data_IF_503258081794
#
_entry.id   IF_503258081794
#
_cell.length_a   1.000
_cell.length_b   1.000
_cell.length_c   1.000
_cell.angle_alpha   90.00
_cell.angle_beta   90.00
_cell.angle_gamma   90.00
#
_symmetry.space_group_name_H-M   'P 1'
#
loop_
_entity.id
_entity.type
_entity.pdbx_description
1 polymer ?
#
# COMPACT_ATOMS: atom_id res chain seq x y z
N UNK A 1 33.28 -22.01 4.97
CA UNK A 1 32.60 -22.44 4.11
C UNK A 1 33.37 -21.84 3.04
N UNK A 2 33.66 -22.18 1.27
CA UNK A 2 34.54 -21.51 0.43
C UNK A 2 33.35 -20.79 -0.14
N UNK A 3 33.54 -19.55 -0.41
CA UNK A 3 33.02 -18.63 -1.73
C UNK A 3 31.85 -19.33 -2.50
N UNK A 4 32.75 -20.05 -3.21
CA UNK A 4 31.99 -21.03 -4.44
C UNK A 4 30.61 -22.06 -3.44
N UNK A 5 31.32 -22.36 -2.84
CA UNK A 5 30.05 -23.27 -2.01
C UNK A 5 28.58 -22.37 -0.98
N UNK A 6 29.29 -21.36 -0.93
CA UNK A 6 27.92 -20.19 -0.63
C UNK A 6 27.42 -19.60 -1.29
N UNK A 7 27.48 -19.46 -2.82
CA UNK A 7 26.89 -19.16 -3.87
C UNK A 7 25.40 -19.47 -3.74
N UNK A 8 24.19 -18.36 -3.80
CA UNK A 8 23.20 -18.69 -3.92
C UNK A 8 22.13 -19.02 -2.11
N UNK A 9 22.95 -19.35 -1.20
CA UNK A 9 22.69 -19.07 -0.21
C UNK A 9 22.57 -17.76 0.73
N UNK A 10 21.76 -17.46 1.56
CA UNK A 10 21.45 -16.31 2.53
C UNK A 10 21.84 -16.77 3.85
N UNK A 11 23.02 -15.69 4.53
CA UNK A 11 23.16 -15.95 6.04
C UNK A 11 22.93 -15.21 7.01
N UNK A 12 22.59 -15.53 7.53
CA UNK A 12 22.13 -14.97 9.12
C UNK A 12 23.47 -13.64 9.44
N UNK A 13 25.00 -14.17 9.36
CA UNK A 13 25.65 -13.92 10.33
C UNK A 13 26.98 -13.96 9.51
N UNK A 14 28.25 -13.57 8.65
CA UNK A 14 29.34 -14.40 8.26
C UNK A 14 30.41 -13.43 8.61
N UNK A 15 31.75 -14.23 8.85
CA UNK A 15 32.95 -13.76 9.03
C UNK A 15 33.60 -14.02 7.77
N UNK A 16 34.32 -13.46 7.05
CA UNK A 16 34.54 -13.09 5.73
C UNK A 16 36.48 -12.57 5.90
N UNK A 17 37.23 -13.17 5.62
CA UNK A 17 38.56 -12.88 4.87
C UNK A 17 38.60 -12.48 3.44
N UNK A 18 39.13 -11.22 3.06
CA UNK A 18 39.49 -10.63 1.90
C UNK A 18 40.78 -10.83 1.50
N UNK A 19 41.45 -11.31 2.17
CA UNK A 19 42.64 -11.17 1.97
C UNK A 19 43.14 -12.81 0.62
N UNK A 20 43.21 -12.41 -0.85
CA UNK A 20 42.75 -13.04 -1.50
C UNK A 20 44.47 -14.12 -1.80
N UNK A 21 44.63 -14.43 -2.18
CA UNK A 21 45.77 -15.79 -2.76
C UNK A 21 46.50 -14.74 -4.05
N UNK A 22 47.73 -14.76 -4.35
CA UNK A 22 48.41 -13.64 -5.24
C UNK A 22 47.79 -14.98 -6.64
N UNK A 23 47.61 -13.62 -7.53
CA UNK A 23 47.02 -14.30 -8.49
C UNK A 23 45.98 -13.32 -9.45
N UNK A 24 45.09 -13.64 -10.53
CA UNK A 24 44.43 -13.21 -10.95
C UNK A 24 42.97 -12.92 -10.00
N UNK A 25 42.48 -12.04 -9.54
CA UNK A 25 41.08 -11.54 -8.88
C UNK A 25 40.01 -11.66 -9.60
N UNK A 26 39.28 -12.61 -9.48
CA UNK A 26 37.88 -12.95 -10.22
C UNK A 26 36.51 -11.83 -9.30
N UNK A 27 35.68 -11.52 -9.65
CA UNK A 27 34.88 -10.58 -9.28
C UNK A 27 33.96 -11.28 -8.62
N UNK A 28 34.12 -12.08 -8.79
CA UNK A 28 32.84 -13.02 -7.75
C UNK A 28 33.43 -13.62 -6.41
N UNK A 29 34.95 -13.39 -6.00
CA UNK A 29 35.84 -14.02 -5.16
C UNK A 29 35.36 -12.83 -4.03
N UNK A 30 34.99 -11.66 -4.39
CA UNK A 30 34.92 -10.92 -3.61
C UNK A 30 33.33 -10.48 -3.25
N UNK A 31 32.35 -10.12 -4.18
CA UNK A 31 31.26 -9.91 -4.02
C UNK A 31 30.45 -11.08 -3.88
N UNK A 32 30.79 -11.93 -4.11
CA UNK A 32 30.01 -13.60 -3.92
C UNK A 32 29.57 -13.13 -2.07
N UNK A 33 30.89 -13.43 -1.54
CA UNK A 33 30.40 -13.66 0.18
C UNK A 33 29.88 -12.58 1.03
N UNK A 34 30.06 -11.09 0.05
CA UNK A 34 29.89 -10.15 1.03
C UNK A 34 28.29 -9.99 0.39
N UNK A 35 28.02 -10.37 -0.25
CA UNK A 35 26.47 -10.10 -0.84
C UNK A 35 25.52 -11.46 -0.38
N UNK A 36 25.72 -12.31 0.93
CA UNK A 36 26.04 -13.62 1.30
C UNK A 36 24.58 -12.57 2.45
N UNK A 37 24.94 -11.38 3.02
CA UNK A 37 24.13 -11.19 4.23
C UNK A 37 23.64 -10.10 4.09
N UNK A 38 21.92 -9.73 4.59
CA UNK A 38 21.13 -8.64 4.56
C UNK A 38 21.39 -7.48 5.01
N UNK A 39 22.33 -7.41 5.74
CA UNK A 39 22.77 -6.10 6.70
C UNK A 39 24.39 -6.18 6.81
N UNK A 40 24.87 -4.83 6.85
CA UNK A 40 25.89 -4.74 7.20
C UNK A 40 26.60 -5.17 8.48
N UNK A 41 25.67 -4.58 9.60
CA UNK A 41 26.13 -5.41 10.93
C UNK A 41 26.82 -7.03 11.05
N UNK A 42 25.65 -7.68 10.20
CA UNK A 42 26.19 -9.08 9.84
C UNK A 42 27.08 -9.32 9.67
N UNK A 43 27.74 -8.52 9.10
CA UNK A 43 29.06 -8.96 8.58
C UNK A 43 30.58 -8.57 9.26
N UNK A 44 31.20 -9.31 9.57
CA UNK A 44 32.80 -8.88 9.97
C UNK A 44 33.97 -9.52 9.14
N UNK A 45 34.81 -8.14 8.80
CA UNK A 45 35.99 -8.86 7.80
C UNK A 45 36.91 -8.69 9.02
N UNK A 46 37.74 -10.26 8.65
CA UNK A 46 39.21 -10.35 10.09
C UNK A 46 39.97 -9.61 9.80
N UNK A 47 40.54 -8.85 8.42
CA UNK A 47 41.96 -8.86 8.16
C UNK A 47 41.87 -7.33 7.56
N UNK A 48 42.50 -6.31 7.48
CA UNK A 48 42.63 -5.56 6.77
C UNK A 48 42.94 -5.84 4.95
N UNK A 49 42.29 -5.56 4.26
CA UNK A 49 42.67 -5.81 2.40
C UNK A 49 42.87 -4.40 2.16
N UNK A 50 43.15 -4.85 0.78
CA UNK A 50 43.25 -3.62 0.06
C UNK A 50 42.57 -3.15 -0.93
N UNK A 51 41.74 -1.61 -0.74
CA UNK A 51 40.72 -1.68 -1.16
C UNK A 51 40.49 -1.91 -2.97
N UNK A 52 41.59 -1.69 -3.75
CA UNK A 52 41.72 -1.95 -4.90
C UNK A 52 40.81 -3.98 -4.86
N UNK A 53 41.01 -4.47 -4.40
CA UNK A 53 39.99 -6.18 -4.52
C UNK A 53 38.55 -5.65 -4.53
N UNK A 54 38.08 -4.91 -4.04
CA UNK A 54 36.68 -4.53 -4.42
C UNK A 54 36.82 -3.68 -5.38
N UNK A 55 37.76 -3.57 -6.16
CA UNK A 55 37.72 -2.20 -7.47
C UNK A 55 37.79 -3.57 -8.92
N UNK A 56 37.99 -4.89 -8.25
CA UNK A 56 37.74 -5.80 -9.77
C UNK A 56 36.74 -5.55 -10.92
N UNK A 57 37.18 -5.15 -11.85
CA UNK A 57 36.48 -4.94 -13.02
C UNK A 57 35.87 -6.07 -13.85
N UNK A 58 34.29 -6.25 -14.21
CA UNK A 58 34.06 -7.23 -14.85
C UNK A 58 34.80 -7.40 -15.90
N UNK A 59 34.70 -9.08 -16.48
CA UNK A 59 35.78 -9.24 -17.72
C UNK A 59 35.03 -8.33 -19.15
N UNK A 60 35.85 -8.56 -20.06
CA UNK A 60 34.90 -7.80 -21.00
C UNK A 60 33.55 -8.50 -21.36
N UNK A 61 33.70 -10.27 -21.56
CA UNK A 61 32.67 -10.79 -22.01
C UNK A 61 31.37 -10.69 -21.19
N UNK A 62 31.76 -10.13 -19.55
CA UNK A 62 31.25 -10.09 -18.78
C UNK A 62 29.86 -8.45 -19.00
N UNK A 63 30.71 -7.52 -19.32
CA UNK A 63 30.46 -6.18 -19.54
C UNK A 63 29.77 -6.41 -20.81
N UNK A 64 29.95 -6.99 -21.84
CA UNK A 64 29.08 -6.82 -23.14
C UNK A 64 27.54 -7.52 -23.34
N UNK A 65 27.87 -8.88 -21.97
CA UNK A 65 26.81 -9.65 -21.74
C UNK A 65 25.69 -8.31 -21.06
N UNK A 66 26.46 -7.41 -19.99
CA UNK A 66 25.60 -6.31 -19.30
C UNK A 66 24.98 -5.41 -20.41
N UNK A 67 25.78 -4.99 -21.55
CA UNK A 67 25.29 -4.35 -22.37
C UNK A 67 24.21 -5.05 -23.25
N UNK A 68 24.25 -6.26 -23.53
CA UNK A 68 23.17 -6.69 -23.99
C UNK A 68 22.16 -6.96 -23.49
N UNK A 69 22.19 -7.19 -22.11
CA UNK A 69 20.91 -7.07 -21.36
C UNK A 69 20.32 -5.87 -21.05
N UNK A 70 20.96 -4.70 -21.06
CA UNK A 70 20.56 -3.37 -21.09
C UNK A 70 19.42 -2.87 -22.56
N UNK A 71 20.10 -3.36 -23.23
CA UNK A 71 19.79 -3.24 -24.70
C UNK A 71 18.22 -3.87 -24.70
N UNK A 72 18.16 -5.56 -24.17
CA UNK A 72 16.78 -6.57 -23.77
C UNK A 72 15.98 -5.91 -22.74
N UNK A 73 16.26 -4.94 -21.74
CA UNK A 73 15.55 -4.48 -20.57
C UNK A 73 14.46 -3.02 -21.63
N UNK A 74 15.49 -2.20 -22.81
CA UNK A 74 14.99 -1.10 -23.59
C UNK A 74 13.98 -2.10 -23.98
N UNK A 75 14.15 -2.53 -25.21
CA UNK A 75 13.64 -3.11 -26.08
C UNK A 75 11.97 -4.27 -25.70
N UNK A 76 12.22 -4.87 -24.50
CA UNK A 76 11.36 -5.77 -24.10
C UNK A 76 10.01 -5.07 -23.46
N UNK A 77 9.76 -3.83 -23.16
CA UNK A 77 8.61 -2.98 -23.33
C UNK A 77 8.27 -2.77 -24.17
N UNK A 78 8.96 -2.87 -25.21
CA UNK A 78 8.40 -2.03 -26.62
C UNK A 78 7.67 -3.58 -27.60
N UNK A 79 8.33 -4.44 -26.90
CA UNK A 79 7.96 -5.59 -27.77
C UNK A 79 6.86 -6.48 -27.28
N UNK A 80 6.30 -6.17 -26.07
CA UNK A 80 5.84 -6.62 -25.06
C UNK A 80 5.16 -5.37 -24.29
N UNK A 81 3.96 -4.70 -24.57
CA UNK A 81 3.51 -3.34 -24.09
C UNK A 81 2.49 -3.80 -22.81
N UNK A 82 2.96 -3.38 -21.30
CA UNK A 82 2.51 -3.86 -20.58
C UNK A 82 0.78 -4.46 -20.54
N UNK A 83 -0.02 -3.75 -22.06
CA UNK A 83 -1.41 -4.39 -22.15
C UNK A 83 -1.37 -5.91 -23.17
N UNK A 84 -0.47 -6.69 -23.44
CA UNK A 84 -0.73 -7.94 -23.32
C UNK A 84 0.23 -8.77 -22.23
N UNK A 85 0.60 -8.16 -21.22
CA UNK A 85 1.23 -9.34 -20.08
C UNK A 85 -0.43 -9.42 -19.19
N UNK A 86 -1.91 -8.62 -19.68
CA UNK A 86 -2.57 -8.66 -19.20
C UNK A 86 -3.76 -10.04 -19.69
N UNK A 87 -3.31 -10.54 -21.21
CA UNK A 87 -4.04 -11.06 -22.09
C UNK A 87 -3.58 -12.49 -22.04
N UNK A 88 -1.74 -12.56 -21.96
CA UNK A 88 -1.44 -14.07 -22.44
C UNK A 88 -0.96 -14.93 -21.02
N UNK A 89 -1.62 -13.91 -19.78
CA UNK A 89 -1.77 -14.11 -18.29
C UNK A 89 -3.29 -15.28 -18.13
N UNK A 90 -4.39 -14.62 -19.07
CA UNK A 90 -5.44 -14.97 -19.41
C UNK A 90 -6.41 -15.89 -19.89
N UNK A 91 -5.36 -16.49 -21.11
CA UNK A 91 -5.64 -17.21 -22.41
C UNK A 91 -5.42 -18.82 -22.03
N UNK A 92 -4.62 -19.03 -20.59
CA UNK A 92 -4.05 -20.59 -20.34
C UNK A 92 -4.97 -21.41 -19.65
N UNK A 93 -6.45 -20.42 -19.24
CA UNK A 93 -6.99 -20.78 -18.09
C UNK A 93 -8.06 -21.23 -18.47
N UNK A 94 -8.79 -21.90 -19.53
CA UNK A 94 -10.11 -21.88 -19.70
C UNK A 94 -9.98 -23.75 -18.94
N UNK A 95 -11.40 -23.36 -17.85
CA UNK A 95 -11.71 -24.52 -16.92
C UNK A 95 -11.18 -25.07 -15.73
N UNK A 96 -10.16 -23.65 -15.12
CA UNK A 96 -10.45 -23.65 -13.52
C UNK A 96 -11.25 -22.76 -13.10
N UNK A 97 -12.45 -23.18 -12.50
CA UNK A 97 -12.96 -22.26 -12.09
C UNK A 97 -12.44 -21.30 -10.76
N UNK A 98 -12.33 -19.97 -11.29
CA UNK A 98 -12.03 -18.61 -10.48
C UNK A 98 -12.94 -18.83 -9.32
N UNK A 99 -11.59 -19.71 -8.33
CA UNK A 99 -11.82 -19.69 -6.98
C UNK A 99 -12.55 -18.35 -6.60
N UNK A 100 -13.59 -17.77 -6.24
CA UNK A 100 -13.64 -16.62 -5.72
C UNK A 100 -13.14 -16.40 -4.60
N UNK A 101 -12.04 -15.54 -4.54
CA UNK A 101 -11.48 -15.10 -3.38
C UNK A 101 -12.38 -14.26 -2.50
N UNK A 102 -12.99 -14.30 -1.26
CA UNK A 102 -13.86 -13.48 -0.04
C UNK A 102 -12.82 -11.70 -0.01
N UNK A 103 -13.18 -11.31 -1.26
CA UNK A 103 -12.64 -9.83 -1.12
C UNK A 103 -14.12 -9.40 -0.45
N UNK A 104 -13.58 -8.61 0.67
CA UNK A 104 -14.80 -7.94 1.48
C UNK A 104 -14.90 -6.85 0.53
N UNK A 105 -16.61 -7.15 -0.05
CA UNK A 105 -16.90 -6.10 -1.02
C UNK A 105 -17.47 -5.02 0.08
N UNK A 106 -16.68 -3.83 0.14
CA UNK A 106 -16.97 -2.71 0.57
C UNK A 106 -17.68 -1.63 -0.27
N UNK A 107 -19.01 -1.53 0.22
CA UNK A 107 -20.12 -0.10 -0.76
C UNK A 107 -19.71 0.88 -0.69
N UNK A 108 -19.46 1.53 -1.44
CA UNK A 108 -19.23 3.13 -1.40
C UNK A 108 -20.06 3.85 -0.66
N UNK A 109 -21.32 3.09 -0.27
CA UNK A 109 -22.15 3.24 1.18
C UNK A 109 -21.71 3.77 2.95
N UNK A 110 -20.85 2.64 2.55
CA UNK A 110 -20.31 1.61 4.04
C UNK A 110 -18.78 3.15 4.70
N UNK A 111 -18.66 4.20 3.68
CA UNK A 111 -17.82 4.70 3.99
C UNK A 111 -17.81 6.44 3.14
N UNK A 112 -17.82 7.56 3.69
CA UNK A 112 -16.98 8.52 3.10
C UNK A 112 -15.63 8.74 3.04
N UNK A 113 -15.09 9.44 1.52
CA UNK A 113 -13.65 9.54 1.39
C UNK A 113 -13.64 11.09 1.43
N UNK A 114 -12.85 11.72 2.64
CA UNK A 114 -11.99 12.84 2.29
C UNK A 114 -10.42 13.00 1.79
N UNK A 115 -10.74 14.07 0.99
CA UNK A 115 -9.23 14.32 0.51
C UNK A 115 -8.49 15.37 0.84
N UNK A 116 -7.17 15.54 1.56
CA UNK A 116 -6.46 16.47 2.60
C UNK A 116 -5.36 16.94 1.79
N UNK A 117 -5.54 17.95 1.58
CA UNK A 117 -4.45 18.85 0.83
C UNK A 117 -4.47 20.04 0.32
N UNK A 118 -3.32 20.75 -0.40
CA UNK A 118 -3.91 22.26 -0.22
C UNK A 118 -4.82 22.67 -0.98
N UNK A 119 -5.78 22.24 -1.53
CA UNK A 119 -7.26 22.51 -2.24
C UNK A 119 -8.41 22.89 -1.07
N UNK A 120 -8.29 21.70 -0.10
CA UNK A 120 -9.47 21.43 1.01
C UNK A 120 -9.74 22.54 1.69
N UNK A 121 -11.02 23.09 1.55
CA UNK A 121 -11.21 23.97 2.20
C UNK A 121 -11.24 24.31 3.65
N UNK A 122 -11.17 25.20 4.32
CA UNK A 122 -11.36 25.76 5.86
C UNK A 122 -12.15 25.07 6.83
N UNK A 123 -13.45 25.60 5.72
CA UNK A 123 -14.80 24.56 6.75
C UNK A 123 -14.89 23.17 6.30
N UNK A 124 -14.59 22.82 5.26
CA UNK A 124 -13.98 21.30 4.99
C UNK A 124 -13.15 20.58 6.57
N UNK A 125 -11.91 21.19 6.21
CA UNK A 125 -10.76 21.03 7.66
C UNK A 125 -11.59 20.91 8.70
N UNK A 126 -12.07 22.29 9.29
CA UNK A 126 -12.97 22.57 10.20
C UNK A 126 -14.24 21.19 10.83
N UNK A 127 -14.49 20.78 9.53
CA UNK A 127 -15.91 19.41 9.89
C UNK A 127 -14.98 18.43 10.42
N UNK A 128 -13.78 18.27 9.44
CA UNK A 128 -13.21 16.97 9.76
C UNK A 128 -12.70 17.13 11.22
N UNK A 129 -12.44 18.25 11.90
CA UNK A 129 -12.10 18.23 13.13
C UNK A 129 -12.85 18.04 14.03
N UNK A 130 -14.43 18.52 13.90
CA UNK A 130 -15.29 18.16 14.68
C UNK A 130 -15.54 16.32 15.00
N UNK A 131 -15.44 16.40 13.76
CA UNK A 131 -16.06 14.59 13.35
C UNK A 131 -14.86 13.68 14.55
N UNK A 132 -13.74 14.25 13.85
CA UNK A 132 -12.56 13.75 15.16
C UNK A 132 -12.48 13.70 16.46
N UNK A 133 -12.87 14.47 17.09
CA UNK A 133 -13.12 14.92 18.54
C UNK A 133 -14.20 13.93 18.70
N UNK A 134 -15.02 13.31 17.95
CA UNK A 134 -15.87 12.63 18.82
C UNK A 134 -15.64 10.98 18.65
N UNK A 135 -14.89 10.58 17.56
CA UNK A 135 -14.20 9.12 17.97
C UNK A 135 -12.64 9.05 18.52
N UNK A 136 -12.46 7.71 18.93
CA UNK A 136 -11.50 7.33 19.55
C UNK A 136 -10.80 6.36 19.38
N UNK A 137 -10.79 5.75 17.95
CA UNK A 137 -10.43 4.53 17.40
C UNK A 137 -10.51 4.81 15.81
N UNK A 138 -9.03 4.55 15.55
CA UNK A 138 -8.79 4.76 14.40
C UNK A 138 -8.23 3.51 13.68
N UNK A 139 -7.98 2.82 12.04
CA UNK A 139 -7.19 2.32 11.33
C UNK A 139 -6.67 3.68 10.85
N UNK A 140 -4.94 2.92 10.63
CA UNK A 140 -4.05 3.89 9.42
C UNK A 140 -3.09 3.18 9.05
N UNK A 141 -2.94 3.70 7.51
CA UNK A 141 -2.16 2.98 6.30
C UNK A 141 -1.29 3.75 6.05
N UNK A 142 -0.39 3.56 5.19
CA UNK A 142 0.63 4.49 4.86
C UNK A 142 1.25 4.46 3.59
N UNK A 143 0.99 4.89 2.49
CA UNK A 143 1.67 4.58 0.90
C UNK A 143 2.45 5.66 0.86
N UNK A 144 3.97 5.02 -0.05
CA UNK A 144 5.32 5.34 -0.11
C UNK A 144 5.29 5.09 -2.04
N UNK A 145 6.09 6.38 -2.56
CA UNK A 145 6.39 6.26 -3.45
C UNK A 145 7.48 5.45 -4.15
N UNK A 146 7.03 4.87 -5.11
CA UNK A 146 8.38 3.56 -5.22
C UNK A 146 9.60 4.29 -5.89
N UNK A 147 9.20 5.04 -6.63
CA UNK A 147 10.65 6.22 -6.81
C UNK A 147 11.87 6.10 -5.97
N UNK A 148 11.18 7.23 -5.29
CA UNK A 148 12.07 7.06 -4.01
C UNK A 148 11.97 6.99 -2.47
N UNK A 149 10.61 6.07 -2.17
CA UNK A 149 10.53 5.27 -1.17
C UNK A 149 10.08 6.43 -0.09
N UNK A 150 9.77 7.68 -0.46
CA UNK A 150 9.06 9.28 -0.16
C UNK A 150 7.84 8.63 0.51
N UNK A 151 7.29 8.84 1.48
CA UNK A 151 5.73 8.90 1.97
C UNK A 151 5.14 9.86 1.54
N UNK A 152 3.89 9.69 0.58
CA UNK A 152 3.30 10.48 -0.25
C UNK A 152 1.94 10.34 0.22
N UNK A 153 1.47 9.60 1.12
CA UNK A 153 -0.27 9.22 0.83
C UNK A 153 -0.30 8.70 2.64
N UNK A 154 -1.16 9.55 3.59
CA UNK A 154 -1.05 8.47 4.82
C UNK A 154 -2.88 8.54 4.56
N UNK A 155 -3.51 7.10 5.21
CA UNK A 155 -4.96 6.77 5.03
C UNK A 155 -4.98 6.71 7.00
N UNK A 156 -6.16 7.39 7.08
CA UNK A 156 -6.73 7.04 8.29
C UNK A 156 -8.80 7.08 8.15
N UNK A 157 -8.84 5.56 8.64
CA UNK A 157 -10.29 5.37 8.60
C UNK A 157 -10.52 5.92 10.28
N UNK A 158 -11.98 6.45 10.87
CA UNK A 158 -12.19 6.34 11.80
C UNK A 158 -13.32 5.54 11.92
N UNK A 159 -12.98 4.83 13.41
CA UNK A 159 -14.05 3.50 13.42
C UNK A 159 -15.51 4.00 14.13
N UNK A 160 -16.37 4.19 13.58
CA UNK A 160 -17.85 4.59 14.21
C UNK A 160 -18.69 3.76 14.38
N UNK A 161 -19.56 3.70 15.69
CA UNK A 161 -20.76 2.39 15.93
C UNK A 161 -21.38 2.62 15.28
N UNK A 162 -21.59 3.67 14.08
CA UNK A 162 -22.82 2.90 12.47
C UNK A 162 -22.04 3.86 11.62
N UNK A 163 -22.29 3.25 10.67
CA UNK A 163 -21.45 3.56 9.31
C UNK A 163 -22.72 4.37 8.76
N UNK A 164 -21.84 5.53 8.06
CA UNK A 164 -20.56 5.10 7.25
C UNK A 164 -19.58 5.69 7.81
N UNK A 165 -18.22 5.06 7.49
CA UNK A 165 -17.19 5.14 8.41
C UNK A 165 -16.51 6.38 7.39
N UNK A 166 -15.71 7.42 8.32
CA UNK A 166 -14.82 8.61 7.35
C UNK A 166 -13.84 7.97 7.24
N UNK A 167 -13.09 7.99 6.02
CA UNK A 167 -11.78 7.68 5.18
C UNK A 167 -10.77 9.34 4.90
N UNK A 168 -9.85 9.80 5.27
CA UNK A 168 -9.48 10.24 5.24
C UNK A 168 -7.91 10.19 4.35
N UNK A 169 -7.85 10.95 3.37
CA UNK A 169 -6.63 10.50 2.61
C UNK A 169 -5.81 12.01 2.62
N UNK A 170 -4.56 11.62 2.84
CA UNK A 170 -3.64 13.02 3.64
C UNK A 170 -2.51 13.13 2.38
N UNK A 171 -2.67 14.15 1.32
CA UNK A 171 -1.63 13.97 0.60
C UNK A 171 -0.31 14.51 1.00
N UNK A 172 0.76 13.84 0.69
CA UNK A 172 1.77 14.91 2.05
C UNK A 172 2.49 15.74 0.79
N UNK A 173 2.68 15.78 0.01
CA UNK A 173 3.71 16.29 -1.10
C UNK A 173 2.68 17.57 -1.92
N UNK A 174 1.06 17.23 -1.47
CA UNK A 174 0.01 18.05 -1.94
C UNK A 174 -0.22 19.07 -0.74
N UNK A 175 0.42 19.19 0.40
CA UNK A 175 -0.04 19.56 1.54
C UNK A 175 -0.12 21.11 1.52
N UNK A 176 -0.54 21.97 2.27
CA UNK A 176 -0.44 23.60 2.05
C UNK A 176 1.03 24.04 2.90
N UNK A 177 0.99 25.22 2.37
CA UNK A 177 2.47 25.95 2.86
C UNK A 177 2.48 25.31 4.82
N UNK A 178 3.72 25.56 5.64
CA UNK A 178 3.65 25.29 6.56
C UNK A 178 3.30 26.77 7.54
N UNK A 179 3.79 27.67 7.22
CA UNK A 179 3.33 28.88 7.73
C UNK A 179 1.58 29.07 7.50
N UNK A 180 0.73 28.30 6.73
CA UNK A 180 -0.54 28.84 6.45
C UNK A 180 -1.66 27.98 7.84
N UNK A 181 -2.65 29.12 8.20
CA UNK A 181 -3.38 28.42 9.24
C UNK A 181 -3.96 27.54 8.77
N UNK A 182 -4.27 26.67 7.49
CA UNK A 182 -4.65 25.40 6.97
C UNK A 182 -3.87 24.44 7.29
N UNK A 183 -2.79 24.46 6.66
CA UNK A 183 -1.38 23.61 8.00
C UNK A 183 -1.68 23.74 9.46
N UNK A 184 -1.72 24.33 9.88
CA UNK A 184 -1.54 24.24 11.29
C UNK A 184 -3.12 23.91 11.89
N UNK A 185 -4.37 23.68 11.40
CA UNK A 185 -5.52 22.49 11.09
C UNK A 185 -5.25 21.56 10.79
N UNK A 186 -4.39 21.47 10.04
CA UNK A 186 -4.53 19.74 9.84
C UNK A 186 -3.20 19.16 10.96
N UNK A 187 -2.17 19.86 11.14
CA UNK A 187 -1.75 19.44 12.76
C UNK A 187 -2.55 19.29 13.63
N UNK A 188 -3.11 19.92 13.99
CA UNK A 188 -4.50 20.36 15.02
C UNK A 188 -5.44 18.48 14.97
N UNK A 189 -5.95 18.81 13.62
CA UNK A 189 -6.50 16.48 13.01
C UNK A 189 -5.30 15.81 13.43
N UNK A 190 -4.25 15.89 13.08
CA UNK A 190 -3.27 14.51 13.60
C UNK A 190 -3.07 14.51 15.40
N UNK A 191 -3.09 15.81 15.90
CA UNK A 191 -2.83 15.84 17.51
C UNK A 191 -4.02 14.90 17.61
N UNK A 192 -5.77 15.49 17.61
CA UNK A 192 -6.43 14.83 18.28
C UNK A 192 -6.91 13.36 17.45
N UNK A 193 -6.17 13.11 16.25
CA UNK A 193 -6.17 11.63 16.14
C UNK A 193 -5.39 10.99 16.76
N UNK A 194 -3.90 11.44 17.55
CA UNK A 194 -2.82 10.55 17.84
C UNK A 194 -2.91 11.58 19.77
N UNK A 195 -3.99 11.74 19.97
CA UNK A 195 -4.48 12.54 21.41
C UNK A 195 -4.02 11.53 22.60
N UNK A 196 -3.62 11.13 23.59
CA UNK A 196 -4.25 10.23 24.73
C UNK A 196 -5.55 9.46 24.89
N UNK A 197 -5.55 8.59 25.04
CA UNK A 197 -6.78 7.43 25.29
C UNK A 197 -7.23 7.07 24.02
N UNK A 198 -6.94 7.41 22.99
CA UNK A 198 -6.92 7.15 20.95
C UNK A 198 -6.28 5.69 20.93
N UNK A 199 -6.89 4.49 20.39
CA UNK A 199 -6.27 3.60 19.74
C UNK A 199 -6.74 3.49 17.81
N UNK A 200 -4.93 3.72 18.14
CA UNK A 200 -4.77 3.58 16.49
C UNK A 200 -4.60 1.85 16.15
N UNK A 201 -4.94 1.94 14.94
CA UNK A 201 -4.52 0.12 14.75
C UNK A 201 -3.63 0.14 13.25
N UNK A 202 -2.63 0.20 12.61
CA UNK A 202 -1.87 -0.45 11.73
C UNK A 202 -1.83 -1.97 11.58
N UNK A 203 -1.42 -1.83 10.29
CA UNK A 203 -0.84 -3.40 9.73
C UNK A 203 0.23 -3.51 10.10
N UNK A 204 1.24 -3.25 10.33
CA UNK A 204 2.72 -2.85 10.93
C UNK A 204 2.78 -2.10 12.15
N UNK A 205 4.22 -1.81 12.43
CA UNK A 205 4.53 -1.33 13.36
C UNK A 205 4.71 0.35 12.53
N UNK A 206 3.93 1.01 13.79
CA UNK A 206 3.16 2.13 13.30
C UNK A 206 4.61 3.21 13.48
N UNK A 207 5.96 2.98 14.25
CA UNK A 207 6.63 4.22 14.14
C UNK A 207 8.12 3.77 13.14
N UNK A 208 7.19 2.28 12.14
CA UNK A 208 8.15 2.21 11.05
C UNK A 208 7.48 2.87 9.98
N UNK A 209 6.26 3.05 9.62
CA UNK A 209 5.49 3.42 8.74
C UNK A 209 5.28 5.19 9.13
N UNK A 210 4.85 5.57 10.21
CA UNK A 210 5.33 7.23 10.18
C UNK A 210 6.82 7.88 10.49
N UNK A 211 7.95 6.80 10.39
CA UNK A 211 9.29 7.51 10.39
C UNK A 211 9.37 8.54 8.98
N UNK A 212 9.55 8.46 7.94
CA UNK A 212 9.34 9.13 7.11
C UNK A 212 8.58 10.46 7.19
N UNK A 213 7.93 10.87 7.80
CA UNK A 213 7.26 11.95 8.57
C UNK A 213 7.11 12.43 9.44
N UNK A 214 8.12 11.93 10.65
CA UNK A 214 8.25 12.59 11.91
C UNK A 214 9.14 14.24 12.05
N UNK A 215 9.76 14.65 10.60
CA UNK A 215 10.02 15.84 10.18
C UNK A 215 8.93 17.05 9.96
N UNK A 216 7.95 16.70 9.15
CA UNK A 216 6.77 16.85 9.34
C UNK A 216 5.49 17.59 9.86
N UNK A 217 5.66 15.97 10.22
CA UNK A 217 4.48 16.04 11.48
C UNK A 217 5.34 15.77 12.75
N UNK A 218 5.36 17.23 13.53
CA UNK A 218 5.39 17.19 15.19
C UNK A 218 3.97 16.08 15.90
N UNK A 219 4.42 14.38 15.72
CA UNK A 219 3.57 13.80 16.41
C UNK A 219 4.05 13.81 17.92
N UNK A 220 3.33 14.84 18.76
CA UNK A 220 3.14 13.74 20.70
C UNK A 220 2.17 12.68 19.98
N UNK A 221 3.18 11.51 20.29
CA UNK A 221 2.18 10.14 19.84
C UNK A 221 1.99 9.87 21.37
N UNK A 222 1.15 10.46 22.13
CA UNK A 222 0.53 9.58 23.31
C UNK A 222 -0.58 8.76 23.09
N UNK A 223 -1.29 8.08 22.08
CA UNK A 223 -1.92 7.42 22.01
C UNK A 223 -1.42 6.07 21.60
N UNK A 224 -2.38 5.00 22.11
CA UNK A 224 -2.10 4.00 21.72
C UNK A 224 -1.88 3.35 20.74
N UNK A 225 -1.13 2.82 19.74
CA UNK A 225 -0.74 1.84 18.92
C UNK A 225 -0.38 0.70 18.82
N UNK A 226 -1.40 0.18 18.09
CA UNK A 226 -2.10 -1.32 17.90
C UNK A 226 -1.50 -1.71 16.87
N UNK A 227 -0.22 -2.69 16.84
CA UNK A 227 0.36 -3.62 15.24
C UNK A 227 -1.07 -4.42 15.21
N UNK A 228 -1.65 -4.61 14.46
CA UNK A 228 -2.76 -5.69 13.97
C UNK A 228 -1.94 -7.07 13.21
N UNK A 229 -0.87 -6.87 12.52
CA UNK A 229 -0.24 -8.11 11.98
C UNK A 229 0.02 -9.60 12.70
N UNK A 230 0.78 -9.74 13.81
CA UNK A 230 0.89 -10.79 14.83
C UNK A 230 -0.11 -11.18 15.46
N UNK A 231 -1.35 -10.54 15.56
CA UNK A 231 -2.30 -10.76 15.71
C UNK A 231 -3.42 -11.69 14.77
N UNK A 232 -3.40 -11.13 14.01
CA UNK A 232 -3.47 -11.12 12.56
C UNK A 232 -3.19 -12.62 12.15
N UNK A 233 -1.87 -13.04 12.08
CA UNK A 233 -0.94 -14.05 11.86
C UNK A 233 -1.74 -15.48 13.05
N UNK A 234 -1.90 -15.09 14.57
CA UNK A 234 -2.36 -16.25 15.35
C UNK A 234 -3.92 -16.18 15.33
N UNK A 235 -4.53 -15.17 15.19
CA UNK A 235 -6.16 -15.13 14.84
C UNK A 235 -6.23 -16.41 13.81
N UNK A 236 -5.28 -16.24 12.37
CA UNK A 236 -5.61 -16.67 11.36
C UNK A 236 -5.57 -17.91 11.51
N UNK A 237 -4.37 -18.58 12.21
CA UNK A 237 -3.78 -19.93 12.58
C UNK A 237 -4.97 -20.68 13.13
N UNK A 238 -5.20 -20.06 14.32
CA UNK A 238 -6.42 -20.15 15.01
C UNK A 238 -8.07 -20.41 14.46
N UNK A 239 -8.51 -19.51 13.64
CA UNK A 239 -9.66 -19.91 12.92
C UNK A 239 -9.57 -20.96 11.91
N UNK A 240 -8.35 -21.39 10.96
CA UNK A 240 -8.12 -22.08 10.26
C UNK A 240 -8.48 -23.94 11.03
N UNK A 241 -7.75 -23.74 12.44
CA UNK A 241 -8.26 -24.88 13.13
C UNK A 241 -9.71 -25.43 13.36
N UNK A 242 -10.65 -24.21 13.30
CA UNK A 242 -11.64 -24.13 13.80
C UNK A 242 -12.79 -24.61 12.72
N UNK A 243 -12.01 -24.23 11.14
CA UNK A 243 -12.63 -25.23 10.06
C UNK A 243 -12.52 -26.61 10.43
N UNK A 244 -13.60 -27.00 10.04
CA UNK A 244 -13.47 -28.63 10.60
C UNK A 244 -13.08 -29.50 9.20
N UNK A 245 -12.27 -29.39 8.61
CA UNK A 245 -11.25 -29.97 7.95
C UNK A 245 -10.52 -30.60 9.57
N UNK A 246 -11.05 -31.39 9.54
CA UNK A 246 -10.38 -32.76 10.44
C UNK A 246 -9.27 -32.76 10.10
N UNK A 247 -8.07 -32.26 10.19
CA UNK A 247 -6.73 -33.21 10.40
C UNK A 247 -7.47 -35.02 9.89
N UNK A 248 -6.89 -35.25 8.63
CA UNK A 248 -6.60 -36.84 8.20
C UNK A 248 -5.61 -36.33 8.62
N UNK A 249 -5.72 -37.35 10.04
CA UNK A 249 -4.82 -38.01 11.00
C UNK A 249 -4.01 -38.83 10.14
N UNK A 250 -2.44 -38.70 9.91
CA UNK A 250 -2.00 -39.77 9.36
C UNK A 250 -2.48 -40.59 9.81
N UNK A 251 -3.16 -41.46 9.12
CA UNK A 251 -3.50 -42.83 8.86
C UNK A 251 -2.26 -43.20 9.39
N UNK A 252 -1.25 -43.83 9.92
CA UNK A 252 -0.37 -45.07 10.03
C UNK A 252 -0.59 -45.89 9.64
N UNK A 253 -1.36 -45.82 8.47
CA UNK A 253 -1.34 -47.06 7.14
C UNK A 253 -0.06 -47.83 7.47
N UNK A 254 0.60 -48.71 7.95
CA UNK A 254 1.74 -49.21 7.86
C UNK A 254 1.45 -49.92 6.22
N UNK A 255 2.85 -49.42 5.49
CA UNK A 255 2.77 -49.61 4.15
C UNK A 255 4.08 -49.86 3.94
N UNK A 256 4.08 -51.62 3.67
CA UNK A 256 5.67 -52.47 3.86
C UNK A 256 6.20 -51.42 2.89
N UNK A 257 7.55 -52.05 2.97
CA UNK A 257 8.99 -51.20 2.05
C UNK A 257 8.82 -50.81 0.70
N UNK A 258 8.11 -51.51 -0.32
CA UNK A 258 8.33 -51.54 -1.36
C UNK A 258 7.16 -50.32 -2.31
N UNK A 259 7.79 -49.59 -3.46
CA UNK A 259 6.63 -48.70 -4.22
C UNK A 259 6.26 -47.55 -3.52
N UNK A 260 7.20 -46.40 -3.74
CA UNK A 260 6.37 -45.31 -3.43
C UNK A 260 7.11 -44.45 -4.47
N UNK A 261 6.52 -43.88 -5.06
CA UNK A 261 7.02 -42.80 -6.54
C UNK A 261 5.72 -42.12 -6.00
N UNK A 262 6.03 -41.17 -4.57
CA UNK A 262 4.72 -40.33 -4.24
C UNK A 262 4.70 -38.71 -5.25
N UNK A 263 3.51 -38.88 -5.88
CA UNK A 263 2.75 -38.14 -6.18
C UNK A 263 2.03 -37.13 -5.30
N UNK A 264 2.91 -36.34 -4.41
CA UNK A 264 2.05 -34.99 -3.64
C UNK A 264 1.23 -34.41 -4.47
N UNK A 265 0.68 -34.44 -5.10
CA UNK A 265 0.00 -33.73 -5.70
C UNK A 265 -1.59 -34.03 -5.63
N UNK A 266 -2.12 -33.94 -4.13
CA UNK A 266 -3.79 -33.77 -3.59
C UNK A 266 -3.69 -33.50 -2.21
N UNK A 267 -3.85 -32.57 -2.05
CA UNK A 267 -4.61 -31.90 -0.34
C UNK A 267 -5.76 -31.62 -1.49
N UNK A 268 -7.17 -32.11 -0.59
CA UNK A 268 -8.42 -31.66 -1.07
C UNK A 268 -8.61 -30.32 -0.34
N UNK A 269 -8.91 -29.72 -1.24
CA UNK A 269 -9.15 -28.28 -1.36
C UNK A 269 -10.49 -28.50 -0.39
N UNK A 270 -10.36 -27.81 0.83
CA UNK A 270 -11.69 -27.38 1.93
C UNK A 270 -12.02 -26.12 0.92
N UNK A 271 -13.55 -26.37 0.56
CA UNK A 271 -14.52 -25.42 0.33
C UNK A 271 -14.30 -24.41 1.41
N UNK A 272 -13.98 -24.85 2.48
CA UNK A 272 -13.96 -23.68 3.61
C UNK A 272 -12.51 -22.96 3.72
N UNK A 273 -11.76 -23.06 2.95
CA UNK A 273 -10.51 -22.46 2.64
C UNK A 273 -10.45 -21.11 0.96
N UNK A 274 -11.15 -20.39 1.34
CA UNK A 274 -11.19 -19.62 0.10
C UNK A 274 -9.59 -19.47 -0.12
N UNK A 275 -8.75 -20.07 -1.11
CA UNK A 275 -7.31 -19.64 -1.54
C UNK A 275 -7.05 -18.23 -0.79
N UNK A 276 -6.33 -18.70 0.49
CA UNK A 276 -6.25 -17.02 0.98
C UNK A 276 -5.60 -16.12 -0.36
N UNK A 277 -5.81 -14.90 -0.10
CA UNK A 277 -4.86 -13.84 -1.23
C UNK A 277 -3.80 -13.94 0.13
N UNK A 278 -4.28 -13.78 1.46
CA UNK A 278 -3.39 -13.69 2.80
C UNK A 278 -2.08 -14.93 2.75
N UNK A 279 -1.09 -14.67 2.36
CA UNK A 279 -0.19 -15.25 2.49
C UNK A 279 0.27 -15.09 3.59
N UNK A 280 0.03 -15.96 5.28
CA UNK A 280 0.73 -15.70 6.21
C UNK A 280 2.18 -15.71 5.65
N UNK A 281 2.75 -14.70 6.57
CA UNK A 281 4.66 -14.25 6.64
C UNK A 281 4.60 -13.50 5.23
N UNK A 282 4.00 -13.28 4.36
CA UNK A 282 3.72 -12.47 3.07
C UNK A 282 3.51 -10.75 3.83
N UNK A 283 4.69 -10.19 3.81
CA UNK A 283 3.70 -8.86 3.76
C UNK A 283 2.99 -8.13 2.79
N UNK A 284 1.59 -7.34 3.11
CA UNK A 284 0.56 -7.27 2.72
C UNK A 284 1.30 -5.92 1.23
N UNK A 285 2.31 -6.36 0.87
CA UNK A 285 2.74 -5.02 0.19
C UNK A 285 2.11 -6.01 -1.59
N UNK A 286 0.61 -5.00 -1.58
CA UNK A 286 0.33 -5.07 -2.61
C UNK A 286 1.27 -4.12 -3.61
N UNK A 287 3.04 -4.04 -3.72
CA UNK A 287 4.09 -3.92 -4.31
C UNK A 287 4.04 -4.05 -6.16
N UNK A 288 2.80 -4.45 -6.45
CA UNK A 288 2.51 -4.15 -7.95
C UNK A 288 1.48 -2.82 -8.04
N UNK A 289 1.02 -2.30 -6.54
CA UNK A 289 -0.29 -1.42 -7.09
C UNK A 289 0.58 -0.18 -7.11
N UNK A 290 0.48 0.54 -8.69
CA UNK A 290 0.76 1.73 -9.17
C UNK A 290 2.23 2.90 -8.38
N UNK A 291 2.46 3.02 -9.18
CA UNK A 291 3.65 4.00 -9.37
C UNK A 291 3.63 5.26 -8.99
N UNK A 292 2.52 5.97 -8.19
CA UNK A 292 2.50 7.46 -8.37
C UNK A 292 1.87 7.91 -7.47
N UNK A 293 1.94 7.43 -6.42
CA UNK A 293 1.60 7.89 -4.97
C UNK A 293 1.34 9.49 -5.07
N UNK A 294 2.93 10.56 -5.00
CA UNK A 294 2.93 11.36 -5.65
C UNK A 294 2.23 12.62 -6.33
N UNK A 295 1.54 11.89 -7.45
CA UNK A 295 0.33 12.31 -8.32
C UNK A 295 -0.83 12.85 -7.39
N UNK A 296 -1.07 14.03 -7.34
CA UNK A 296 -2.58 14.02 -6.80
C UNK A 296 -3.75 13.47 -6.82
N UNK A 297 -4.32 12.95 -6.06
CA UNK A 297 -5.62 12.50 -6.23
C UNK A 297 -7.35 13.02 -6.97
N UNK A 298 -7.15 14.55 -6.39
CA UNK A 298 -7.57 15.32 -6.98
C UNK A 298 -7.58 16.50 -8.70
N UNK A 299 -8.30 16.17 -9.37
CA UNK A 299 -8.59 16.51 -10.24
C UNK A 299 -7.35 17.64 -11.41
N UNK A 300 -7.72 18.77 -10.47
CA UNK A 300 -6.63 19.99 -10.64
C UNK A 300 -5.47 19.73 -10.85
N UNK A 301 -4.73 18.87 -10.27
CA UNK A 301 -3.32 19.33 -10.54
C UNK A 301 -2.90 17.17 -10.93
N UNK A 302 -3.48 16.78 -11.54
CA UNK A 302 -3.35 15.23 -11.42
C UNK A 302 -2.36 14.54 -12.83
N UNK A 303 -1.40 14.53 -12.83
CA UNK A 303 -1.08 13.86 -14.30
C UNK A 303 -1.38 12.44 -14.73
N UNK A 304 -2.66 11.54 -13.64
CA UNK A 304 -3.59 10.70 -13.92
C UNK A 304 -4.38 10.65 -14.74
N UNK A 305 -5.10 9.68 -15.42
CA UNK A 305 -6.50 9.60 -16.15
C UNK A 305 -7.03 9.58 -15.09
N UNK A 306 -8.65 9.94 -15.28
CA UNK A 306 -9.79 9.78 -13.98
C UNK A 306 -10.04 8.53 -13.64
N UNK A 307 -9.93 7.31 -14.45
CA UNK A 307 -9.94 6.27 -13.98
C UNK A 307 -8.81 5.84 -13.43
N UNK A 308 -7.57 5.81 -13.42
CA UNK A 308 -6.40 5.30 -12.53
C UNK A 308 -6.44 6.13 -11.21
N UNK A 309 -6.88 7.56 -10.93
CA UNK A 309 -7.35 8.51 -9.85
C UNK A 309 -8.42 7.43 -8.97
N UNK A 310 -9.07 6.92 -9.79
CA UNK A 310 -10.72 6.72 -9.11
C UNK A 310 -10.30 4.96 -9.07
N UNK A 311 -9.10 4.59 -9.29
CA UNK A 311 -8.77 3.29 -8.75
C UNK A 311 -7.27 3.03 -8.08
N UNK A 312 -6.63 4.40 -7.35
CA UNK A 312 -6.12 4.69 -6.35
C UNK A 312 -7.06 5.13 -5.44
N UNK A 313 -7.79 5.65 -5.30
CA UNK A 313 -8.75 5.73 -3.89
C UNK A 313 -9.46 4.82 -3.61
N UNK A 314 -10.16 4.05 -4.04
CA UNK A 314 -10.40 2.78 -3.74
C UNK A 314 -9.65 1.85 -3.82
N UNK A 315 -8.10 1.76 -4.03
CA UNK A 315 -7.19 0.89 -3.51
C UNK A 315 -7.00 1.10 -1.81
N UNK A 316 -6.46 3.03 -1.95
CA UNK A 316 -6.40 3.73 -0.70
C UNK A 316 -7.40 3.01 0.53
N UNK A 317 -8.49 3.42 0.04
CA UNK A 317 -9.82 3.38 1.30
C UNK A 317 -9.93 1.82 1.36
N UNK A 318 -9.38 0.76 0.79
CA UNK A 318 -10.31 -0.55 0.66
C UNK A 318 -8.93 -1.13 1.62
N UNK A 319 -7.91 -0.79 1.20
CA UNK A 319 -6.63 -0.93 2.31
C UNK A 319 -6.92 -0.32 4.20
N UNK A 320 -6.53 0.84 3.69
CA UNK A 320 -6.91 0.89 5.24
C UNK A 320 -8.15 0.28 6.10
N UNK A 321 -9.39 0.30 5.48
CA UNK A 321 -10.68 -0.33 5.97
C UNK A 321 -10.17 -1.81 5.85
N UNK A 322 -9.74 -2.45 5.27
CA UNK A 322 -9.04 -3.98 5.95
C UNK A 322 -8.46 -3.93 7.00
N UNK A 323 -7.62 -3.70 7.54
CA UNK A 323 -7.45 -3.19 8.89
C UNK A 323 -8.43 -2.70 10.10
N UNK A 324 -9.35 -2.26 9.35
CA UNK A 324 -10.25 -1.95 10.23
C UNK A 324 -11.43 -3.45 10.58
N UNK A 325 -11.69 -3.65 9.51
CA UNK A 325 -12.68 -5.29 9.22
C UNK A 325 -11.99 -5.97 10.42
N UNK A 326 -10.36 -6.43 10.18
CA UNK A 326 -9.84 -7.58 10.97
C UNK A 326 -10.21 -7.30 12.34
N UNK A 327 -10.48 -6.05 13.23
CA UNK A 327 -10.16 -5.71 14.38
C UNK A 327 -11.04 -6.32 15.13
N UNK A 328 -12.33 -6.57 14.47
CA UNK A 328 -13.09 -7.57 15.18
C UNK A 328 -12.94 -8.97 15.20
N UNK A 329 -12.66 -9.17 14.35
CA UNK A 329 -12.14 -11.08 14.10
C UNK A 329 -11.13 -11.09 15.10
N UNK A 330 -10.30 -10.61 15.12
CA UNK A 330 -9.25 -10.82 15.84
C UNK A 330 -9.43 -10.62 17.31
N UNK A 331 -10.31 -9.41 18.12
CA UNK A 331 -10.34 -9.68 19.14
C UNK A 331 -11.34 -10.62 19.99
N UNK A 332 -12.52 -10.51 18.92
CA UNK A 332 -13.31 -11.17 19.23
C UNK A 332 -13.49 -12.80 19.36
N UNK A 333 -12.33 -13.44 18.27
CA UNK A 333 -12.25 -14.69 18.29
C UNK A 333 -13.43 -15.39 16.67
N UNK A 334 -13.51 -14.57 16.02
CA UNK A 334 -14.74 -15.40 15.22
C UNK A 334 -13.93 -16.21 14.43
N UNK A 335 -14.37 -17.29 13.84
CA UNK A 335 -14.12 -18.14 12.90
C UNK A 335 -14.29 -17.74 11.33
N UNK A 336 -13.98 -18.13 10.41
CA UNK A 336 -14.58 -18.40 9.03
C UNK A 336 -15.91 -18.33 8.95
N UNK A 337 -16.70 -19.07 9.51
CA UNK A 337 -17.92 -19.80 9.66
C UNK A 337 -18.80 -17.81 9.88
N UNK A 338 -18.44 -17.65 11.35
CA UNK A 338 -18.80 -15.92 11.23
C UNK A 338 -18.81 -15.21 10.70
N UNK A 339 -17.03 -15.26 10.13
CA UNK A 339 -17.03 -14.31 8.39
C UNK A 339 -17.93 -14.40 7.70
N UNK A 340 -18.82 -15.39 7.33
CA UNK A 340 -19.22 -15.15 5.81
C UNK A 340 -20.61 -15.16 6.18
N UNK A 341 -21.12 -15.07 7.09
CA UNK A 341 -22.45 -14.59 7.81
C UNK A 341 -22.95 -12.80 8.07
N UNK A 342 -22.09 -12.92 8.50
CA UNK A 342 -22.25 -11.34 9.40
C UNK A 342 -21.93 -10.14 8.74
N UNK A 343 -22.81 -9.23 8.45
CA UNK A 343 -23.24 -8.15 7.89
C UNK A 343 -22.12 -7.41 7.79
N UNK A 344 -21.74 -6.72 7.23
CA UNK A 344 -20.44 -5.40 6.70
C UNK A 344 -20.50 -4.52 7.55
N UNK A 345 -21.62 -3.43 7.65
CA UNK A 345 -21.99 -2.88 9.12
C UNK A 345 -21.63 -3.41 9.79
N UNK A 346 -21.94 -4.56 10.46
CA UNK A 346 -21.93 -5.44 11.75
C UNK A 346 -20.11 -5.44 12.11
N UNK A 347 -19.23 -5.43 11.02
CA UNK A 347 -17.72 -5.17 11.15
C UNK A 347 -17.30 -4.25 11.70
N UNK A 348 -18.00 -2.61 11.04
CA UNK A 348 -17.21 -1.62 11.12
C UNK A 348 -17.45 -1.01 12.66
N UNK A 349 -18.26 -1.42 13.66
CA UNK A 349 -18.77 -1.24 14.82
C UNK A 349 -17.52 -0.92 15.84
N UNK A 350 -17.16 0.32 16.59
CA UNK A 350 -16.32 0.23 17.56
C UNK A 350 -16.07 -0.10 18.44
N UNK A 351 -15.31 -0.68 19.36
CA UNK A 351 -15.85 -1.79 20.45
C UNK A 351 -15.39 -1.01 21.85
N UNK A 352 -16.21 -0.91 22.37
CA UNK A 352 -16.84 -0.06 23.77
C UNK A 352 -15.54 -0.33 24.79
N UNK A 353 -14.69 -1.66 24.67
CA UNK A 353 -13.12 -1.93 25.39
C UNK A 353 -12.29 -2.88 24.47
N UNK A 354 -11.97 -2.64 23.72
CA UNK A 354 -11.06 -3.87 22.86
C UNK A 354 -9.78 -4.28 23.62
N UNK A 355 -9.59 -5.28 24.74
CA UNK A 355 -8.57 -6.04 24.89
C UNK A 355 -8.31 -6.66 23.95
N UNK A 356 -6.70 -6.93 23.40
CA UNK A 356 -6.51 -7.39 22.04
C UNK A 356 -5.97 -9.14 23.31
N UNK A 357 -5.86 -10.12 22.62
CA UNK A 357 -5.58 -11.57 23.22
C UNK A 357 -3.95 -10.98 23.54
N UNK A 358 -3.69 -11.67 24.42
CA UNK A 358 -2.36 -11.06 24.74
C UNK A 358 -1.25 -12.26 24.30
N UNK A 359 -0.01 -11.37 23.43
CA UNK A 359 0.40 -12.24 22.66
C UNK A 359 1.45 -13.44 23.67
N UNK A 360 1.56 -14.75 22.65
CA UNK A 360 1.84 -15.52 23.77
C UNK A 360 3.69 -14.64 23.86
N UNK A 361 3.72 -14.54 25.20
CA UNK A 361 4.98 -14.70 25.52
C UNK A 361 6.40 -15.95 25.16
N UNK A 362 7.25 -15.30 24.31
CA UNK A 362 8.52 -16.06 24.13
C UNK A 362 9.02 -16.40 25.47
N UNK A 363 8.72 -17.68 25.76
CA UNK A 363 9.19 -18.43 26.94
C UNK A 363 10.69 -17.98 26.90
N UNK A 364 10.84 -17.01 28.20
CA UNK A 364 12.27 -15.92 27.79
C UNK A 364 13.50 -16.61 27.39
N UNK A 365 13.90 -16.31 26.48
CA UNK A 365 15.24 -16.35 26.25
C UNK A 365 15.92 -14.87 26.79
N UNK A 366 16.60 -14.98 27.93
CA UNK A 366 16.93 -13.87 28.57
C UNK A 366 17.61 -13.29 27.67
N UNK A 367 17.16 -11.87 27.28
CA UNK A 367 17.94 -10.79 26.84
C UNK A 367 18.23 -9.52 28.11
N UNK A 368 19.54 -9.09 28.17
CA UNK A 368 19.67 -8.19 29.07
C UNK A 368 19.05 -7.22 29.03
N UNK A 369 18.43 -6.40 29.92
CA UNK A 369 17.63 -5.39 29.70
C UNK A 369 18.63 -4.12 29.64
N UNK A 370 18.34 -3.42 29.04
CA UNK A 370 18.56 -1.56 28.83
C UNK A 370 17.80 -1.02 29.15
N UNK A 371 18.27 -0.25 30.07
CA UNK A 371 17.67 0.48 30.88
C UNK A 371 16.55 1.73 30.56
N UNK A 372 15.45 1.74 30.54
CA UNK A 372 14.31 2.56 29.80
C UNK A 372 13.95 3.66 31.09
N UNK A 373 14.49 3.58 31.51
CA UNK A 373 14.30 4.77 32.79
C UNK A 373 14.02 6.23 32.43
N UNK A 374 14.53 6.62 31.39
CA UNK A 374 14.84 7.88 31.11
C UNK A 374 13.66 9.39 30.22
N UNK A 375 12.56 8.35 29.89
CA UNK A 375 11.75 8.87 28.91
C UNK A 375 10.65 9.85 29.94
N UNK A 376 10.22 9.58 31.21
CA UNK A 376 8.68 9.57 32.09
C UNK A 376 8.96 11.35 32.75
N UNK A 377 10.00 12.00 32.46
CA UNK A 377 10.12 13.32 33.20
C UNK A 377 9.53 14.33 32.28
N UNK A 378 9.48 14.67 31.58
CA UNK A 378 9.52 15.81 30.22
C UNK A 378 7.63 16.07 29.87
N UNK A 379 6.80 15.41 29.44
CA UNK A 379 5.54 15.46 29.82
C UNK A 379 4.45 15.85 30.66
N UNK A 380 4.30 16.87 31.37
CA UNK A 380 3.35 17.30 31.79
C UNK A 380 2.96 18.75 31.26
N UNK A 381 1.42 18.29 30.38
CA UNK A 381 1.03 18.93 30.09
C UNK A 381 -0.52 18.78 30.76
N UNK A 382 -0.92 20.31 31.64
CA UNK A 382 -2.15 20.59 32.01
C UNK A 382 -3.14 20.47 31.02
N UNK A 383 -4.17 19.41 30.92
CA UNK A 383 -5.62 19.74 30.49
C UNK A 383 -6.19 20.43 31.22
N UNK A 384 -7.17 21.50 30.94
CA UNK A 384 -7.93 21.86 31.80
C UNK A 384 -9.38 21.11 31.57
N UNK A 385 -9.94 21.59 32.40
CA UNK A 385 -11.60 20.48 32.48
C UNK A 385 -12.51 20.14 31.84
N UNK A 386 -12.72 19.32 30.81
CA UNK A 386 -14.10 18.30 30.22
C UNK A 386 -14.94 19.12 30.78
N UNK A 387 -15.75 20.27 30.30
CA UNK A 387 -16.95 20.11 30.60
C UNK A 387 -17.89 19.40 29.83
N UNK A 388 -19.37 18.89 29.89
CA UNK A 388 -20.10 18.13 29.45
C UNK A 388 -20.62 18.69 28.29
N UNK A 389 -20.54 18.12 27.39
CA UNK A 389 -21.09 17.88 25.82
C UNK A 389 -22.83 18.12 25.95
N UNK A 390 -23.56 18.57 26.10
CA UNK A 390 -25.02 17.66 25.64
C UNK A 390 -25.17 17.51 24.26
N UNK A 391 -25.91 16.98 24.53
CA UNK A 391 -26.81 16.08 23.35
C UNK A 391 -27.54 16.00 22.26
N UNK A 392 -27.81 17.81 22.08
CA UNK A 392 -28.39 18.14 21.18
C UNK A 392 -27.62 18.57 19.97
N UNK A 393 -27.25 17.77 19.19
CA UNK A 393 -26.33 18.34 17.87
C UNK A 393 -26.52 17.15 16.95
N UNK A 394 -27.58 16.29 16.49
CA UNK A 394 -28.09 15.58 15.67
C UNK A 394 -28.55 16.03 14.47
N UNK A 395 -28.15 15.36 13.07
CA UNK A 395 -28.25 15.74 11.57
C UNK A 395 -27.15 17.05 11.18
N UNK A 396 -26.45 16.37 10.06
CA UNK A 396 -26.08 17.03 8.87
C UNK A 396 -24.43 16.70 8.14
N UNK A 397 -24.59 14.98 7.63
CA UNK A 397 -23.55 15.00 6.90
C UNK A 397 -23.68 14.49 5.16
N UNK A 398 -24.86 15.18 4.81
CA UNK A 398 -25.13 14.64 3.36
C UNK A 398 -24.07 15.72 2.43
N UNK A 399 -23.36 16.61 2.93
CA UNK A 399 -23.28 17.55 1.70
C UNK A 399 -21.17 17.91 1.87
N UNK A 400 -20.35 16.63 2.34
CA UNK A 400 -18.85 16.78 2.16
C UNK A 400 -18.66 16.24 0.73
N UNK A 401 -18.93 17.03 -0.29
CA UNK A 401 -18.79 16.47 -1.69
C UNK A 401 -19.68 15.84 -2.19
N UNK A 402 -20.88 16.50 -3.19
CA UNK A 402 -21.77 16.21 -4.10
C UNK A 402 -20.63 16.66 -5.73
N UNK A 403 -20.05 15.49 -6.03
CA UNK A 403 -19.60 15.72 -7.61
C UNK A 403 -20.49 16.42 -8.41
N UNK A 404 -20.89 17.94 -8.27
CA UNK A 404 -21.61 18.69 -9.40
C UNK A 404 -20.65 18.16 -10.73
N UNK A 405 -21.02 17.51 -12.09
CA UNK A 405 -20.24 17.66 -13.12
C UNK A 405 -20.07 15.95 -13.37
N UNK A 406 -20.84 14.77 -13.08
CA UNK A 406 -20.63 13.68 -13.26
C UNK A 406 -21.80 13.42 -14.02
N UNK A 407 -21.99 13.91 -15.60
CA UNK A 407 -23.14 13.53 -16.53
C UNK A 407 -22.94 11.49 -16.59
N UNK A 408 -23.32 11.10 -15.84
CA UNK A 408 -24.66 9.97 -15.79
C UNK A 408 -24.82 9.64 -17.41
N UNK A 409 -23.61 8.85 -17.85
CA UNK A 409 -23.75 7.78 -18.85
C UNK A 409 -24.49 6.35 -18.74
N UNK A 410 -25.68 6.02 -18.63
CA UNK A 410 -25.91 4.58 -18.12
C UNK A 410 -25.26 3.54 -19.43
N UNK A 411 -25.01 2.81 -18.75
CA UNK A 411 -24.43 1.16 -19.99
C UNK A 411 -25.43 0.59 -19.92
N UNK A 412 -26.25 0.87 -20.99
CA UNK A 412 -27.22 0.07 -21.21
C UNK A 412 -27.21 -1.12 -22.04
N UNK A 413 -27.56 -2.68 -21.21
CA UNK A 413 -27.17 -3.78 -21.71
C UNK A 413 -27.86 -3.66 -22.70
N UNK A 414 -27.31 -4.20 -24.38
CA UNK A 414 -27.86 -4.65 -25.46
C UNK A 414 -28.43 -6.08 -24.81
N UNK A 415 -30.10 -6.17 -24.97
CA UNK A 415 -30.72 -7.39 -25.39
C UNK A 415 -31.98 -6.95 -26.69
N UNK A 416 -31.95 -7.40 -27.46
CA UNK A 416 -32.70 -7.37 -28.68
C UNK A 416 -34.25 -6.79 -28.69
N UNK A 417 -34.39 -6.16 -29.46
CA UNK A 417 -35.36 -6.11 -30.79
C UNK A 417 -35.44 -5.52 -32.05
N UNK A 418 -35.80 -5.67 -32.74
CA UNK A 418 -35.62 -5.74 -34.43
C UNK A 418 -36.55 -4.30 -34.82
N UNK A 419 -35.81 -4.42 -36.51
CA UNK A 419 -36.80 -3.76 -37.48
C UNK A 419 -37.32 -2.07 -37.13
N UNK A 420 -37.03 -1.06 -37.61
CA UNK A 420 -37.65 -0.60 -39.16
C UNK A 420 -36.34 0.52 -39.32
N UNK A 421 -35.95 0.32 -41.07
CA UNK A 421 -35.30 1.35 -41.50
C UNK A 421 -36.83 2.44 -42.05
N UNK A 422 -36.30 3.06 -42.02
CA UNK A 422 -37.02 4.42 -42.93
C UNK A 422 -36.06 5.85 -43.35
N UNK A 423 -35.39 5.87 -44.21
CA UNK A 423 -35.50 7.23 -44.61
C UNK A 423 -35.46 8.63 -44.25
N UNK A 424 -34.32 9.26 -45.17
CA UNK A 424 -34.38 10.78 -46.07
C UNK A 424 -33.80 11.85 -45.00
N UNK A 425 -33.00 12.31 -45.89
CA UNK A 425 -32.55 13.87 -45.90
C UNK A 425 -32.17 15.00 -44.74
N UNK A 426 -31.04 15.58 -45.02
CA UNK A 426 -30.86 16.65 -46.06
C UNK A 426 -31.03 17.83 -45.39
N UNK A 427 -29.98 18.38 -44.90
CA UNK A 427 -29.68 20.07 -45.05
C UNK A 427 -28.42 20.85 -44.65
N UNK A 428 -27.37 20.59 -46.11
CA UNK A 428 -26.24 21.81 -46.51
C UNK A 428 -27.12 23.52 -45.74
N UNK A 429 -26.58 23.99 -45.29
CA UNK A 429 -26.34 26.05 -45.34
C UNK A 429 -24.77 26.16 -45.48
N UNK A 430 -24.44 26.43 -46.98
CA UNK A 430 -23.14 27.52 -46.87
C UNK A 430 -24.08 28.88 -46.83
N UNK A 431 -23.58 29.91 -46.09
CA UNK A 431 -23.21 30.72 -46.86
C UNK A 431 -22.83 32.36 -45.84
N UNK A 432 -21.82 33.08 -45.90
CA UNK A 432 -20.77 33.83 -46.68
C UNK A 432 -20.67 34.67 -46.26
N UNK A 433 -19.11 34.99 -46.20
CA UNK A 433 -17.98 36.33 -47.01
C UNK A 433 -18.32 37.66 -45.58
N UNK A 434 -17.41 38.04 -45.27
CA UNK A 434 -16.38 38.94 -46.01
C UNK A 434 -15.10 39.05 -45.83
N UNK A 435 -14.48 39.33 -46.55
CA UNK A 435 -12.55 39.37 -46.38
C UNK A 435 -12.58 41.07 -45.84
N UNK A 436 -11.25 41.27 -45.51
CA UNK A 436 -10.33 42.16 -46.26
C UNK A 436 -9.04 41.92 -46.01
N UNK A 437 -8.14 41.27 -46.95
CA UNK A 437 -6.77 41.27 -46.92
C UNK A 437 -5.76 42.54 -46.76
N UNK A 438 -4.75 42.71 -46.07
CA UNK A 438 -3.27 43.29 -47.17
C UNK A 438 -1.94 42.67 -46.45
N UNK A 439 -1.37 42.75 -47.41
CA UNK A 439 -0.05 41.69 -47.55
C UNK A 439 0.84 42.56 -47.65
N UNK A 440 2.57 41.88 -47.69
CA UNK A 440 3.29 42.07 -46.70
C UNK A 440 4.66 42.52 -47.64
N UNK A 441 5.75 43.10 -46.85
CA UNK A 441 7.05 43.44 -47.54
C UNK A 441 8.35 42.93 -46.93
N UNK A 442 8.69 42.09 -48.31
CA UNK A 442 10.13 41.73 -48.14
C UNK A 442 11.28 42.87 -48.84
N UNK A 443 12.29 42.38 -48.38
CA UNK A 443 13.43 42.96 -48.79
C UNK A 443 14.90 42.62 -48.77
N UNK A 444 15.41 41.99 -50.09
CA UNK A 444 16.42 41.42 -49.97
C UNK A 444 17.87 41.69 -49.46
N UNK A 445 19.05 41.05 -49.32
CA UNK A 445 20.33 40.90 -49.92
C UNK A 445 21.22 42.30 -49.16
N UNK A 446 22.45 41.83 -48.97
CA UNK A 446 23.67 41.15 -49.48
C UNK A 446 24.41 40.79 -48.50
N UNK A 447 25.44 40.22 -48.81
CA UNK A 447 26.86 39.94 -48.64
C UNK A 447 28.16 40.21 -49.64
N UNK A 448 29.32 39.91 -49.52
CA UNK A 448 30.34 39.40 -48.70
C UNK A 448 31.78 40.37 -48.71
N UNK A 449 32.33 39.97 -47.71
CA UNK A 449 33.87 39.67 -47.86
C UNK A 449 34.84 39.58 -46.36
N UNK A 450 36.12 38.22 -46.81
CA UNK A 450 36.52 38.08 -46.37
C UNK A 450 37.82 39.06 -46.33
N UNK A 451 38.75 38.23 -45.08
CA UNK A 451 39.86 38.60 -44.54
C UNK A 451 40.10 39.58 -43.48
N UNK A 452 41.08 39.70 -42.29
CA UNK A 452 42.61 39.43 -42.21
C UNK A 452 42.78 38.59 -41.30
#
# INVERSE_FOLDING_TARGET
MTTHKSQGQTLSKIIIDLVMPPGPVEVASVYVPLSRVKRLDDLLIIRPFEFAALQVKPSTAQREELKRLDRIAKTTPKRFPISMRHSLCSSQTSHQPHEKHLTFHINSSDYEAAFVNNETSTNTINKLLNHMKIFKQYSIDTESERANNQLSLIQINSITITPPSLVMLFELEQLPDRNSQKYENILQLFQIIFRTNNKIYSWEKMQIELEPVKEFLVLPIPAMLIDIQPHFSMWYSWARTQCGVQSLSHRNDKINDNEIIQQHNQHPSCDCHPSSPYKINKVWSLQNSLNHWSSSLTSSHSSLSRVDRINMIHYATHDVIAATLLIRPITERWAFEKLKIIKMNEMFIALNSIKLPPLPTSKNKKIKNINTQKLNTILRCNDPDVEDISWDDEIYLNQLVKPNDIDYIPVNNRLLKDNELVVNNHYMIDDVNDKEETAPTTIRKSSPSKKS
#
